data_IF_984331859236
#
_entry.id   IF_984331859236
#
_cell.length_a   1.000
_cell.length_b   1.000
_cell.length_c   1.000
_cell.angle_alpha   90.00
_cell.angle_beta   90.00
_cell.angle_gamma   90.00
#
_symmetry.space_group_name_H-M   'P 1'
#
loop_
_entity.id
_entity.type
_entity.pdbx_description
1 polymer ?
#
# COMPACT_ATOMS: atom_id res chain seq x y z
N UNK A 1 8.09 22.96 -3.99
CA UNK A 1 7.72 21.77 -2.90
C UNK A 1 7.46 20.92 -4.46
N UNK A 2 7.69 19.76 -4.48
CA UNK A 2 7.59 18.93 -5.57
C UNK A 2 5.86 18.57 -5.67
N UNK A 3 4.94 18.36 -6.16
CA UNK A 3 3.59 17.89 -6.08
C UNK A 3 3.42 16.36 -5.39
N UNK A 4 4.44 15.66 -6.53
CA UNK A 4 4.93 13.98 -5.70
C UNK A 4 5.20 14.15 -4.11
N UNK A 5 6.45 14.70 -3.86
CA UNK A 5 6.67 14.34 -2.21
C UNK A 5 6.07 14.92 -1.77
N UNK A 6 5.03 15.79 -1.56
CA UNK A 6 3.79 16.58 -0.77
C UNK A 6 2.56 14.81 -0.95
N UNK A 7 2.54 14.29 -1.78
CA UNK A 7 1.35 13.22 -1.87
C UNK A 7 2.16 11.96 -1.38
N UNK A 8 3.37 12.00 -1.37
CA UNK A 8 4.28 10.50 -0.72
C UNK A 8 4.30 11.04 0.87
N UNK A 9 4.26 11.92 1.18
CA UNK A 9 4.49 12.51 2.89
C UNK A 9 3.47 12.42 3.36
N UNK A 10 2.40 12.76 2.42
CA UNK A 10 1.20 12.45 3.29
C UNK A 10 0.57 11.21 3.59
N UNK A 11 0.80 10.03 2.29
CA UNK A 11 0.53 8.37 2.14
C UNK A 11 1.39 7.76 3.16
N UNK A 12 3.03 8.34 3.75
CA UNK A 12 3.90 7.72 4.45
C UNK A 12 2.92 8.05 5.77
N UNK A 13 2.59 8.89 6.46
CA UNK A 13 1.72 9.47 7.28
C UNK A 13 0.51 8.71 7.54
N UNK A 14 -0.47 8.14 6.46
CA UNK A 14 -1.75 7.54 6.35
C UNK A 14 -1.11 6.13 6.75
N UNK A 15 -0.10 5.16 6.45
CA UNK A 15 0.73 4.07 6.58
C UNK A 15 1.23 3.61 7.89
N UNK A 16 1.52 5.02 8.47
CA UNK A 16 2.06 5.15 9.97
C UNK A 16 1.46 5.27 10.93
N UNK A 17 0.07 5.99 10.85
CA UNK A 17 -1.03 5.66 11.30
C UNK A 17 -1.76 4.47 11.51
N UNK A 18 -1.80 3.98 10.23
CA UNK A 18 -2.84 2.54 9.85
C UNK A 18 -1.60 0.91 10.58
N UNK A 19 0.01 1.79 10.74
CA UNK A 19 0.38 0.72 11.65
C UNK A 19 0.16 0.52 13.53
N UNK A 20 -0.39 1.83 13.71
CA UNK A 20 -0.53 1.62 14.76
C UNK A 20 0.34 1.42 16.09
N UNK A 21 1.58 1.90 15.85
CA UNK A 21 2.24 1.95 16.59
C UNK A 21 3.62 1.13 16.24
N UNK A 22 3.21 -0.43 16.11
CA UNK A 22 4.26 -0.92 15.37
C UNK A 22 5.71 -0.39 14.97
N UNK A 23 6.42 -1.36 14.93
CA UNK A 23 7.76 -1.18 14.04
C UNK A 23 8.17 -1.12 12.76
N UNK A 24 7.57 -0.84 12.02
CA UNK A 24 7.98 -0.49 10.47
C UNK A 24 8.85 -0.20 9.98
N UNK A 25 9.90 -0.90 9.19
CA UNK A 25 11.37 -0.56 8.28
C UNK A 25 10.66 -0.17 6.55
N UNK A 26 11.36 0.38 6.17
CA UNK A 26 11.41 0.63 4.87
C UNK A 26 11.64 -0.32 3.97
N UNK A 27 10.90 -1.17 3.35
CA UNK A 27 11.16 -1.81 2.32
C UNK A 27 10.86 -1.58 0.41
N UNK A 28 11.46 -1.80 -0.37
CA UNK A 28 11.37 -1.74 -1.50
C UNK A 28 9.72 -1.97 -2.26
N UNK A 29 9.44 -0.93 -2.76
CA UNK A 29 7.59 -1.73 -3.24
C UNK A 29 7.71 -2.35 -3.99
N UNK A 30 6.66 -3.48 -3.73
CA UNK A 30 6.65 -4.76 -4.51
C UNK A 30 4.96 -4.86 -5.12
N UNK A 31 4.92 -4.94 -6.68
CA UNK A 31 5.55 -5.10 -7.43
C UNK A 31 6.72 -3.71 -7.79
N UNK A 32 7.39 -3.76 -8.51
CA UNK A 32 8.45 -2.14 -8.54
C UNK A 32 7.18 -0.94 -8.81
N UNK A 33 7.44 0.07 -8.81
CA UNK A 33 7.23 1.48 -9.51
C UNK A 33 7.12 1.46 -10.92
N UNK A 34 7.66 0.65 -11.36
CA UNK A 34 8.03 0.75 -13.16
C UNK A 34 7.07 -0.06 -13.64
N UNK A 35 6.82 -1.46 -12.90
CA UNK A 35 6.05 -2.75 -13.07
C UNK A 35 4.51 -2.27 -13.35
N UNK A 36 4.07 -1.31 -12.41
CA UNK A 36 3.09 -1.03 -12.44
C UNK A 36 2.38 0.57 -13.00
N UNK A 37 3.52 1.27 -13.75
CA UNK A 37 3.27 2.45 -14.66
C UNK A 37 3.32 3.30 -13.54
N UNK A 38 3.18 3.29 -12.09
CA UNK A 38 3.58 4.50 -11.24
C UNK A 38 4.76 5.87 -11.34
N UNK A 39 4.14 6.77 -11.23
CA UNK A 39 5.64 7.93 -11.23
C UNK A 39 6.66 7.67 -9.95
N UNK A 40 6.04 7.41 -8.40
CA UNK A 40 6.84 7.09 -7.58
C UNK A 40 6.07 6.34 -6.52
N UNK A 41 7.06 5.57 -5.86
CA UNK A 41 6.56 4.55 -4.66
C UNK A 41 7.27 4.32 -3.39
N UNK A 42 6.80 3.87 -2.49
CA UNK A 42 7.76 3.36 -1.32
C UNK A 42 7.18 2.03 -0.76
N UNK A 43 7.91 1.16 -0.12
CA UNK A 43 7.41 0.22 0.78
C UNK A 43 7.85 0.20 1.82
N UNK A 44 6.74 -0.33 3.22
CA UNK A 44 7.18 -0.25 4.42
C UNK A 44 6.44 -1.51 4.50
N UNK A 45 7.61 -2.48 5.75
CA UNK A 45 7.57 -3.97 5.87
C UNK A 45 7.58 -3.82 7.28
N UNK A 46 6.49 -4.30 8.22
CA UNK A 46 6.09 -5.01 9.86
C UNK A 46 6.91 -5.87 10.40
N UNK A 47 7.95 -5.40 11.12
CA UNK A 47 9.25 -6.44 12.23
C UNK A 47 7.94 -7.81 12.68
N UNK A 48 6.94 -7.42 12.97
CA UNK A 48 5.98 -8.62 14.03
C UNK A 48 5.01 -9.69 13.34
N UNK A 49 4.70 -9.24 11.74
CA UNK A 49 4.21 -9.90 10.78
C UNK A 49 4.63 -9.76 9.73
N UNK A 50 4.54 -10.45 8.60
CA UNK A 50 5.02 -10.94 7.46
C UNK A 50 4.21 -9.48 6.32
N UNK A 51 3.52 -8.75 7.28
CA UNK A 51 2.88 -7.90 6.00
C UNK A 51 4.08 -6.58 5.59
N UNK A 52 3.73 -6.27 4.11
CA UNK A 52 4.31 -5.40 3.39
C UNK A 52 3.11 -4.60 3.03
N UNK A 53 3.12 -3.31 3.44
CA UNK A 53 2.23 -2.13 2.38
C UNK A 53 3.27 -1.67 1.36
N UNK A 54 3.01 -1.93 -0.01
CA UNK A 54 3.43 -0.46 -1.03
C UNK A 54 2.62 0.33 -1.36
N UNK A 55 2.94 1.42 -1.48
CA UNK A 55 2.23 2.87 -1.92
C UNK A 55 2.78 3.15 -3.23
N UNK A 56 2.39 3.55 -4.15
CA UNK A 56 2.11 3.97 -5.67
C UNK A 56 1.27 5.70 -6.19
N UNK A 57 2.10 6.50 -6.52
CA UNK A 57 1.65 7.56 -7.04
C UNK A 57 1.44 7.44 -8.69
N UNK A 58 0.21 7.99 -9.08
CA UNK A 58 -0.24 7.99 -10.31
C UNK A 58 -0.38 9.33 -10.47
N UNK A 59 -0.73 9.62 -11.99
CA UNK A 59 -1.33 10.72 -12.87
C UNK A 59 -2.53 11.09 -12.22
N UNK A 60 -3.19 9.76 -12.08
CA UNK A 60 -4.94 10.01 -11.84
C UNK A 60 -5.75 8.88 -11.06
N UNK A 61 -6.70 9.44 -10.37
CA UNK A 61 -7.74 8.14 -9.95
C UNK A 61 -7.94 7.10 -10.77
N UNK A 62 -8.25 6.94 -11.91
CA UNK A 62 -8.57 6.40 -12.78
C UNK A 62 -7.33 5.48 -13.43
N UNK A 63 -6.05 5.91 -13.32
CA UNK A 63 -4.80 5.01 -13.49
C UNK A 63 -4.50 4.11 -11.88
N UNK A 64 -4.49 4.79 -10.76
CA UNK A 64 -4.56 4.01 -9.64
C UNK A 64 -5.32 2.86 -9.81
N UNK A 65 -6.94 3.13 -9.97
CA UNK A 65 -7.36 2.24 -9.75
C UNK A 65 -7.34 1.51 -10.73
N UNK A 66 -7.43 1.27 -12.13
CA UNK A 66 -6.96 0.47 -12.83
C UNK A 66 -5.70 -0.55 -12.43
N UNK A 67 -4.51 0.26 -12.04
CA UNK A 67 -3.34 -0.58 -11.28
C UNK A 67 -3.86 -1.47 -10.07
N UNK A 68 -4.74 -1.20 -9.24
CA UNK A 68 -5.60 -1.86 -8.78
C UNK A 68 -6.19 -3.15 -8.70
N UNK A 69 -6.89 -3.23 -9.87
CA UNK A 69 -7.61 -3.96 -10.63
C UNK A 69 -6.78 -5.01 -11.14
N UNK A 70 -5.91 -4.38 -11.96
CA UNK A 70 -4.35 -5.60 -12.19
C UNK A 70 -3.49 -6.53 -11.34
N UNK A 71 -3.40 -5.57 -10.49
CA UNK A 71 -3.01 -6.33 -9.21
C UNK A 71 -3.62 -7.33 -8.48
N UNK A 72 -5.02 -6.96 -8.16
CA UNK A 72 -6.23 -7.80 -7.99
C UNK A 72 -6.22 -9.20 -8.63
N UNK A 73 -5.77 -8.88 -9.83
CA UNK A 73 -5.86 -10.30 -11.17
C UNK A 73 -5.08 -10.73 -10.76
N UNK A 74 -3.74 -10.43 -10.30
CA UNK A 74 -2.41 -11.23 -10.02
C UNK A 74 -1.85 -11.44 -8.95
N UNK A 75 -2.69 -11.17 -7.96
CA UNK A 75 -3.11 -11.79 -6.69
C UNK A 75 -2.10 -13.21 -6.48
N UNK A 76 -0.77 -13.57 -6.25
CA UNK A 76 -0.22 -14.35 -6.13
C UNK A 76 -0.87 -15.76 -5.12
N UNK A 77 -0.75 -16.51 -5.27
CA UNK A 77 -1.57 -17.85 -4.57
C UNK A 77 -0.47 -18.11 -3.17
N UNK A 78 -1.27 -18.58 -1.78
CA UNK A 78 -0.28 -18.35 -0.99
C UNK A 78 -0.18 -17.03 -0.41
N UNK A 79 -1.16 -15.69 -0.67
CA UNK A 79 -1.11 -14.61 0.04
C UNK A 79 -2.47 -14.09 0.25
N UNK A 80 -2.47 -13.25 0.90
CA UNK A 80 -3.62 -12.21 1.71
C UNK A 80 -2.86 -10.84 0.69
N UNK A 81 -3.97 -10.08 -0.14
CA UNK A 81 -3.32 -9.22 -0.48
C UNK A 81 -4.37 -8.27 -0.71
N UNK A 82 -4.76 -7.17 -0.12
CA UNK A 82 -5.47 -6.04 -0.72
C UNK A 82 -5.39 -4.52 -1.38
N UNK A 83 -5.93 -4.11 -1.79
CA UNK A 83 -5.79 -2.47 -2.65
C UNK A 83 -6.70 -1.66 -1.99
N UNK A 84 -6.29 -0.33 -1.69
CA UNK A 84 -7.31 0.86 -2.01
C UNK A 84 -6.58 1.99 -2.12
N UNK A 85 -7.40 2.43 -3.15
CA UNK A 85 -7.22 3.81 -3.73
C UNK A 85 -7.50 5.35 -3.10
N UNK A 86 -6.76 6.04 -3.01
CA UNK A 86 -7.63 7.41 -2.43
C UNK A 86 -6.83 8.23 -3.44
N UNK A 87 -7.47 8.78 -4.32
CA UNK A 87 -6.99 9.66 -5.32
C UNK A 87 -6.41 9.77 -6.07
N UNK A 88 -5.32 9.94 -6.75
CA UNK A 88 -4.22 9.44 -7.57
C UNK A 88 -3.43 8.20 -6.91
N UNK A 89 -3.23 8.16 -5.39
CA UNK A 89 -2.56 7.22 -5.08
C UNK A 89 -3.34 5.83 -4.42
N UNK A 90 -2.34 4.36 -4.67
CA UNK A 90 -2.94 3.36 -4.64
C UNK A 90 -1.96 2.83 -3.13
N UNK A 91 -2.20 2.20 -2.20
CA UNK A 91 -2.00 1.33 -1.44
C UNK A 91 -2.18 0.17 -2.04
N UNK A 92 -1.39 -0.79 -1.60
CA UNK A 92 -1.33 -2.40 -2.04
C UNK A 92 -1.03 -3.31 -0.92
N UNK A 93 -1.45 -3.65 -0.08
CA UNK A 93 -0.73 -4.49 1.17
C UNK A 93 -1.13 -5.94 0.77
N UNK A 94 -0.11 -6.36 1.14
CA UNK A 94 0.18 -8.18 1.40
C UNK A 94 0.56 -8.77 2.42
N UNK A 95 0.32 -9.59 2.88
CA UNK A 95 0.64 -10.28 3.76
C UNK A 95 1.00 -12.60 3.46
N UNK A 96 1.77 -13.19 4.34
CA UNK A 96 1.34 -14.64 4.01
C UNK A 96 0.12 -14.93 4.55
N UNK A 97 -0.09 -16.14 3.82
CA UNK A 97 -1.66 -16.54 4.14
C UNK A 97 -1.67 -17.99 5.14
N UNK A 98 -0.51 -17.62 5.85
CA UNK A 98 -0.73 -18.40 6.86
C UNK A 98 0.08 -17.31 8.31
N UNK A 99 -0.28 -16.19 8.18
CA UNK A 99 -0.08 -15.22 9.06
C UNK A 99 -1.21 -14.60 9.39
N UNK A 100 -2.32 -14.79 10.61
CA UNK A 100 -3.68 -14.56 10.67
C UNK A 100 -3.47 -13.52 11.23
N UNK A 101 -1.99 -12.57 11.83
CA UNK A 101 -2.35 -11.52 12.64
C UNK A 101 -2.17 -10.39 11.38
N UNK A 102 -1.57 -10.82 10.03
CA UNK A 102 -1.43 -9.80 8.86
C UNK A 102 -2.79 -9.61 8.93
N UNK A 103 -3.80 -10.30 8.73
CA UNK A 103 -5.21 -9.72 7.98
C UNK A 103 -5.70 -8.42 8.67
N UNK A 104 -5.69 -8.44 10.06
CA UNK A 104 -6.25 -7.49 11.33
C UNK A 104 -4.99 -5.96 10.70
N UNK A 105 -4.00 -6.06 10.40
CA UNK A 105 -2.87 -5.13 9.85
C UNK A 105 -3.31 -4.44 8.64
N UNK A 106 -3.52 -5.43 7.52
CA UNK A 106 -3.86 -5.16 6.30
C UNK A 106 -5.47 -4.74 6.29
N UNK A 107 -6.23 -5.03 7.36
CA UNK A 107 -7.71 -3.82 7.21
C UNK A 107 -7.23 -2.64 7.60
N UNK A 108 -6.56 -2.80 9.13
CA UNK A 108 -6.49 -1.33 9.66
C UNK A 108 -5.60 -0.20 8.57
N UNK A 109 -4.68 -0.67 7.85
CA UNK A 109 -4.28 0.12 6.70
C UNK A 109 -4.97 0.96 5.70
N UNK A 110 -6.13 -0.50 5.06
CA UNK A 110 -7.26 -0.09 4.01
C UNK A 110 -7.87 1.14 4.90
N UNK A 111 -8.76 1.12 6.01
CA UNK A 111 -9.13 1.89 6.60
C UNK A 111 -8.60 3.55 7.01
N UNK A 112 -7.12 3.21 7.50
CA UNK A 112 -6.56 4.57 7.45
C UNK A 112 -6.71 5.16 6.27
N UNK A 113 -6.16 4.75 5.16
CA UNK A 113 -5.97 4.81 4.02
C UNK A 113 -6.90 5.37 3.21
N UNK A 114 -8.14 4.80 2.92
CA UNK A 114 -9.01 4.76 2.68
C UNK A 114 -10.05 6.38 3.14
N UNK A 115 -9.87 6.57 4.72
CA UNK A 115 -10.31 7.62 5.14
C UNK A 115 -11.68 8.77 4.77
N UNK A 116 -12.13 8.09 6.17
CA UNK A 116 -13.79 8.72 6.26
C UNK A 116 -13.96 10.31 5.83
N UNK A 117 -14.54 10.38 4.64
CA UNK A 117 -14.41 11.54 3.62
C UNK A 117 -15.57 12.93 5.03
#
# INVERSE_FOLDING_TARGET
>A
MNHDDSHLGRAEALVRRGAGGEEVLPAEPAPSVRDIGARAGFGRAWTSTSVRASVYLFDSHDEASAAEAQLEAQAPAGRQVAGTVNGPLLLWATADATDEAGEAVIERLLSSFAGDE
#
